data_IF_076324556946
#
_entry.id   IF_076324556946
#
_cell.length_a   1.000
_cell.length_b   1.000
_cell.length_c   1.000
_cell.angle_alpha   90.00
_cell.angle_beta   90.00
_cell.angle_gamma   90.00
#
_symmetry.space_group_name_H-M   'P 1'
#
loop_
_entity.id
_entity.type
_entity.pdbx_description
1 polymer ?
#
# COMPACT_ATOMS: atom_id res chain seq x y z
N UNK A 1 -50.92 -50.35 18.79
CA UNK A 1 -50.38 -49.16 19.92
C UNK A 1 -51.23 -48.22 20.56
N UNK A 2 -51.61 -48.46 21.52
CA UNK A 2 -52.69 -47.31 21.61
C UNK A 2 -52.41 -45.85 21.73
N UNK A 3 -53.46 -44.65 21.12
CA UNK A 3 -53.63 -43.36 20.54
C UNK A 3 -52.31 -42.20 21.61
N UNK A 4 -52.33 -43.26 23.13
CA UNK A 4 -51.86 -42.60 24.65
C UNK A 4 -49.90 -43.12 24.25
N UNK A 5 -50.03 -44.03 24.07
CA UNK A 5 -48.32 -44.55 23.96
C UNK A 5 -47.62 -43.94 22.66
N UNK A 6 -48.78 -43.58 21.14
CA UNK A 6 -48.32 -42.75 20.37
C UNK A 6 -48.00 -41.33 20.81
N UNK A 7 -48.52 -40.65 21.52
CA UNK A 7 -48.45 -39.14 21.91
C UNK A 7 -47.44 -38.91 23.14
N UNK A 8 -47.21 -39.97 23.88
CA UNK A 8 -46.29 -40.09 24.98
C UNK A 8 -44.48 -39.75 24.55
N UNK A 9 -44.87 -41.00 23.30
CA UNK A 9 -43.32 -41.03 22.65
C UNK A 9 -43.02 -40.29 21.70
N UNK A 10 -44.14 -39.09 21.54
CA UNK A 10 -44.12 -37.88 20.11
C UNK A 10 -43.29 -36.44 21.23
N UNK A 11 -44.02 -36.97 22.38
CA UNK A 11 -43.52 -35.52 23.28
C UNK A 11 -42.28 -35.77 23.84
N UNK A 12 -41.54 -37.08 23.82
CA UNK A 12 -40.51 -37.21 24.30
C UNK A 12 -39.22 -36.87 23.03
N UNK A 13 -39.45 -36.97 21.92
CA UNK A 13 -38.98 -36.64 20.63
C UNK A 13 -38.67 -35.13 20.86
N UNK A 14 -39.99 -34.42 20.78
CA UNK A 14 -40.32 -32.90 20.46
C UNK A 14 -39.48 -32.66 22.05
N UNK A 15 -39.35 -32.99 22.94
CA UNK A 15 -38.02 -32.27 24.41
C UNK A 15 -37.56 -32.29 23.90
N UNK A 16 -36.41 -34.04 23.35
CA UNK A 16 -34.91 -33.98 22.86
C UNK A 16 -34.87 -32.88 21.96
N UNK A 17 -35.33 -32.86 20.15
CA UNK A 17 -35.51 -31.89 19.94
C UNK A 17 -35.42 -30.08 20.48
N UNK A 18 -36.21 -30.06 21.12
CA UNK A 18 -35.64 -28.55 21.71
C UNK A 18 -34.84 -28.59 22.46
N UNK A 19 -34.27 -29.72 22.74
CA UNK A 19 -32.94 -29.32 24.19
C UNK A 19 -31.92 -29.52 23.29
N UNK A 20 -31.67 -29.84 21.79
CA UNK A 20 -30.61 -29.84 20.58
C UNK A 20 -30.88 -29.20 20.36
N UNK A 21 -32.32 -28.57 19.67
CA UNK A 21 -31.92 -27.24 19.19
C UNK A 21 -31.82 -26.10 19.53
N UNK A 22 -31.84 -25.70 20.88
CA UNK A 22 -31.05 -24.75 21.99
C UNK A 22 -29.88 -25.09 22.02
N UNK A 23 -29.28 -26.20 22.56
CA UNK A 23 -27.13 -26.33 22.30
C UNK A 23 -26.74 -25.74 20.83
N UNK A 24 -27.33 -25.99 19.95
CA UNK A 24 -27.11 -25.86 18.21
C UNK A 24 -27.18 -24.20 18.26
N UNK A 25 -27.97 -23.44 18.81
CA UNK A 25 -28.33 -21.85 19.17
C UNK A 25 -27.11 -21.39 19.89
N UNK A 26 -26.35 -22.22 21.16
CA UNK A 26 -25.70 -21.95 22.14
C UNK A 26 -24.33 -21.53 21.20
N UNK A 27 -24.31 -22.85 20.40
CA UNK A 27 -23.16 -23.30 19.37
C UNK A 27 -22.77 -22.12 18.33
N UNK A 28 -24.16 -21.82 17.61
CA UNK A 28 -24.38 -20.80 16.81
C UNK A 28 -23.85 -19.18 17.00
N UNK A 29 -24.30 -18.76 18.06
CA UNK A 29 -23.84 -17.11 19.12
C UNK A 29 -22.60 -17.60 19.99
N UNK A 30 -21.35 -19.08 19.95
CA UNK A 30 -20.48 -18.88 20.11
C UNK A 30 -19.42 -18.74 19.00
N UNK A 31 -19.93 -19.70 17.77
CA UNK A 31 -19.01 -18.75 16.39
C UNK A 31 -19.00 -18.02 16.15
N UNK A 32 -20.09 -17.05 16.08
CA UNK A 32 -20.65 -15.70 15.35
C UNK A 32 -19.18 -14.87 16.38
N UNK A 33 -19.51 -15.57 17.69
CA UNK A 33 -18.22 -14.20 18.49
C UNK A 33 -17.05 -14.11 17.74
N UNK A 34 -16.61 -15.72 18.11
CA UNK A 34 -14.91 -16.25 17.03
C UNK A 34 -15.26 -15.41 15.48
N UNK A 35 -16.26 -15.45 14.87
CA UNK A 35 -16.12 -14.76 13.60
C UNK A 35 -15.70 -13.38 13.91
N UNK A 36 -16.42 -12.29 14.47
CA UNK A 36 -16.05 -11.27 15.19
C UNK A 36 -14.84 -10.89 15.51
N UNK A 37 -14.33 -11.65 16.38
CA UNK A 37 -12.73 -11.64 16.89
C UNK A 37 -11.71 -11.62 15.70
N UNK A 38 -11.95 -12.67 14.90
CA UNK A 38 -11.20 -13.14 14.15
C UNK A 38 -10.98 -12.10 12.46
N UNK A 39 -12.43 -11.88 12.53
CA UNK A 39 -12.65 -10.70 11.39
C UNK A 39 -11.52 -9.45 12.10
N UNK A 40 -11.66 -9.14 13.19
CA UNK A 40 -11.38 -7.70 13.87
C UNK A 40 -9.65 -8.46 13.99
N UNK A 41 -8.88 -9.12 14.04
CA UNK A 41 -7.32 -10.04 14.11
C UNK A 41 -7.56 -9.53 12.49
N UNK A 42 -8.11 -10.00 11.50
CA UNK A 42 -7.89 -9.93 9.91
C UNK A 42 -7.47 -8.43 9.58
N UNK A 43 -8.57 -7.61 9.84
CA UNK A 43 -8.53 -6.07 9.33
C UNK A 43 -7.00 -5.68 10.20
N UNK A 44 -7.18 -6.13 11.62
CA UNK A 44 -5.78 -5.47 12.25
C UNK A 44 -4.64 -5.69 11.43
N UNK A 45 -4.38 -7.17 10.98
CA UNK A 45 -3.27 -7.93 10.35
C UNK A 45 -3.27 -7.16 9.00
N UNK A 46 -4.17 -7.03 8.13
CA UNK A 46 -3.99 -6.18 7.10
C UNK A 46 -3.72 -4.99 7.05
N UNK A 47 -4.02 -4.00 7.46
CA UNK A 47 -3.74 -2.61 8.44
C UNK A 47 -2.13 -2.59 8.44
N UNK A 48 -1.70 -3.62 9.25
CA UNK A 48 -0.18 -3.73 9.87
C UNK A 48 0.47 -3.64 8.20
N UNK A 49 0.14 -5.18 7.50
CA UNK A 49 0.81 -5.54 6.33
C UNK A 49 0.89 -4.33 5.78
N UNK A 50 0.32 -3.94 4.94
CA UNK A 50 -0.14 -2.15 4.41
C UNK A 50 0.85 -0.85 4.78
N UNK A 51 0.62 -1.16 5.99
CA UNK A 51 1.96 0.05 6.51
C UNK A 51 3.23 -0.83 6.51
N UNK A 52 3.36 -1.85 7.02
CA UNK A 52 4.97 -2.52 6.51
C UNK A 52 5.23 -2.28 5.26
N UNK A 53 4.34 -2.42 4.49
CA UNK A 53 4.66 -2.51 2.69
C UNK A 53 4.84 -0.45 2.24
N UNK A 54 4.25 -0.13 2.88
CA UNK A 54 4.21 1.52 2.54
C UNK A 54 5.84 1.86 3.09
N UNK A 55 6.11 1.30 4.26
CA UNK A 55 7.37 2.19 5.38
C UNK A 55 8.75 1.48 4.56
N UNK A 56 8.31 0.12 3.75
CA UNK A 56 8.92 -0.62 2.66
C UNK A 56 9.61 0.56 1.90
N UNK A 57 8.39 0.87 0.82
CA UNK A 57 8.27 1.95 -0.20
C UNK A 57 8.85 3.41 0.03
N UNK A 58 8.75 4.00 1.14
CA UNK A 58 8.87 5.05 1.30
C UNK A 58 10.50 5.02 2.06
N UNK A 59 11.03 3.73 2.68
CA UNK A 59 12.81 3.51 2.76
C UNK A 59 13.38 3.59 1.51
N UNK A 60 12.59 2.81 0.57
CA UNK A 60 13.39 2.38 -0.90
C UNK A 60 13.33 3.70 -1.19
N UNK A 61 12.21 4.59 -1.05
CA UNK A 61 12.13 6.23 -1.81
C UNK A 61 13.82 7.26 -1.57
N UNK A 62 13.35 7.15 0.39
CA UNK A 62 14.54 8.00 1.02
C UNK A 62 15.76 7.37 0.72
N UNK A 63 15.96 6.05 0.59
CA UNK A 63 17.40 5.55 0.33
C UNK A 63 17.94 6.29 -1.28
N UNK A 64 16.78 6.07 -2.52
CA UNK A 64 17.20 6.28 -3.53
C UNK A 64 17.65 8.06 -3.92
N UNK A 65 16.75 8.54 -2.77
CA UNK A 65 16.60 10.40 -2.83
C UNK A 65 18.22 10.45 -2.30
N UNK A 66 18.51 9.20 -1.25
CA UNK A 66 20.33 9.67 -0.71
C UNK A 66 21.55 9.44 -1.12
N UNK A 67 21.14 8.48 -2.38
CA UNK A 67 22.42 7.82 -3.47
C UNK A 67 22.07 8.85 -4.39
N UNK A 68 21.03 9.46 -4.76
CA UNK A 68 20.73 10.71 -5.68
C UNK A 68 22.01 11.71 -5.69
N UNK A 69 21.69 12.17 -4.12
CA UNK A 69 22.62 13.27 -3.28
C UNK A 69 23.96 13.34 -3.29
N UNK A 70 24.13 11.70 -3.53
CA UNK A 70 25.75 11.41 -3.26
C UNK A 70 26.46 11.57 -4.84
N UNK A 71 25.57 11.19 -5.67
CA UNK A 71 25.60 11.11 -7.23
C UNK A 71 25.85 12.70 -7.66
N UNK A 72 24.69 13.38 -7.13
CA UNK A 72 24.70 14.61 -7.25
C UNK A 72 26.32 15.18 -7.06
N UNK A 73 26.76 15.12 -5.82
CA UNK A 73 27.75 15.71 -5.30
C UNK A 73 29.18 15.29 -6.15
N UNK A 74 29.09 14.24 -6.41
CA UNK A 74 29.83 13.61 -7.13
C UNK A 74 30.11 14.43 -8.69
N UNK A 75 29.51 14.33 -9.16
CA UNK A 75 29.26 14.74 -10.76
C UNK A 75 29.57 16.43 -10.21
N UNK A 76 29.40 17.31 -9.40
CA UNK A 76 29.62 18.69 -9.13
C UNK A 76 31.24 18.59 -8.34
N UNK A 77 31.66 17.73 -7.61
CA UNK A 77 33.05 17.41 -7.30
C UNK A 77 34.15 17.24 -8.43
N UNK A 78 33.54 16.34 -9.13
CA UNK A 78 34.27 15.94 -10.44
C UNK A 78 34.67 17.16 -11.47
N UNK A 79 33.63 17.71 -11.54
CA UNK A 79 33.22 18.79 -12.61
C UNK A 79 34.12 19.75 -12.01
N UNK A 80 34.41 20.03 -10.82
CA UNK A 80 35.15 21.43 -10.08
C UNK A 80 36.84 21.20 -10.28
N UNK A 81 37.35 19.68 -9.99
CA UNK A 81 38.65 19.52 -10.49
C UNK A 81 38.77 18.93 -12.11
N UNK A 82 38.09 19.19 -12.69
CA UNK A 82 38.48 18.92 -14.31
C UNK A 82 38.89 17.66 -14.64
N UNK A 83 38.49 16.39 -14.13
CA UNK A 83 38.32 15.21 -14.63
C UNK A 83 37.48 14.78 -15.37
N UNK A 84 37.89 15.34 -16.69
CA UNK A 84 37.06 14.67 -17.72
C UNK A 84 36.31 12.84 -18.06
N UNK A 85 36.90 12.25 -17.66
CA UNK A 85 36.37 11.16 -18.27
C UNK A 85 35.84 10.38 -17.11
N UNK A 86 36.44 10.94 -15.53
CA UNK A 86 35.72 10.24 -14.06
C UNK A 86 34.02 10.98 -14.33
N UNK A 87 33.80 11.87 -15.10
CA UNK A 87 32.99 13.04 -15.55
C UNK A 87 31.81 12.18 -15.93
N UNK A 88 31.77 11.65 -16.92
CA UNK A 88 31.06 10.80 -17.77
C UNK A 88 30.33 9.47 -17.14
N UNK A 89 31.64 8.62 -16.21
CA UNK A 89 31.00 7.76 -15.47
C UNK A 89 30.18 8.38 -14.50
N UNK A 90 30.56 9.42 -13.72
CA UNK A 90 29.44 10.01 -12.77
C UNK A 90 28.21 10.48 -12.95
N UNK A 91 28.13 11.02 -14.35
CA UNK A 91 27.15 11.13 -14.92
C UNK A 91 25.79 10.27 -15.19
N UNK A 92 26.52 8.94 -16.09
CA UNK A 92 25.52 7.82 -16.05
C UNK A 92 25.07 7.53 -14.67
N UNK A 93 25.94 7.41 -14.00
CA UNK A 93 25.43 6.81 -12.32
C UNK A 93 24.14 8.31 -11.99
N UNK A 94 24.40 9.06 -12.12
CA UNK A 94 23.32 10.19 -11.45
C UNK A 94 22.41 9.68 -12.14
N UNK A 95 22.29 9.82 -13.52
CA UNK A 95 21.50 9.69 -13.95
C UNK A 95 20.37 7.91 -13.95
N UNK A 96 20.95 7.32 -13.59
CA UNK A 96 20.45 5.83 -13.15
C UNK A 96 19.69 6.18 -11.39
N UNK A 97 20.68 7.30 -10.81
CA UNK A 97 19.97 7.17 -9.30
C UNK A 97 18.37 8.40 -9.74
N UNK A 98 18.79 8.85 -10.56
CA UNK A 98 17.58 9.82 -10.80
C UNK A 98 16.20 8.75 -11.05
N UNK A 99 16.46 8.30 -12.40
CA UNK A 99 15.47 7.01 -12.68
C UNK A 99 14.73 6.05 -11.58
N UNK A 100 15.82 5.59 -10.63
CA UNK A 100 15.70 4.67 -9.33
C UNK A 100 14.98 5.47 -8.64
N UNK A 101 15.28 6.19 -8.66
CA UNK A 101 14.13 7.88 -7.65
C UNK A 101 13.05 7.75 -8.15
N UNK A 102 12.79 7.72 -9.50
CA UNK A 102 11.55 8.35 -10.29
C UNK A 102 10.48 7.33 -10.31
N UNK A 103 11.12 5.79 -10.47
CA UNK A 103 10.27 4.66 -10.82
C UNK A 103 9.89 4.50 -8.89
N UNK A 104 11.02 4.34 -8.04
CA UNK A 104 10.56 4.77 -6.41
C UNK A 104 9.20 5.85 -6.16
N UNK A 105 8.88 6.81 -6.83
CA UNK A 105 8.18 7.61 -6.55
C UNK A 105 6.75 6.97 -7.75
N UNK A 106 7.17 7.08 -8.70
CA UNK A 106 5.86 6.03 -9.39
C UNK A 106 5.35 4.84 -9.37
N UNK A 107 5.45 3.85 -8.34
CA UNK A 107 4.95 3.32 -7.64
C UNK A 107 4.02 3.33 -6.14
N UNK A 108 4.75 4.89 -6.00
CA UNK A 108 3.70 4.98 -4.70
C UNK A 108 2.70 5.60 -5.69
N UNK A 109 2.87 6.46 -6.69
CA UNK A 109 1.76 7.16 -7.34
C UNK A 109 0.95 6.30 -7.59
N UNK A 110 1.38 4.92 -8.44
CA UNK A 110 0.34 3.87 -8.77
C UNK A 110 -0.48 3.51 -7.37
N UNK A 111 0.40 3.10 -5.80
CA UNK A 111 -0.42 2.97 -4.91
C UNK A 111 -1.55 4.00 -4.62
N UNK A 112 -1.16 5.27 -4.64
CA UNK A 112 -2.56 6.40 -4.21
C UNK A 112 -3.24 5.94 -5.57
N UNK A 113 -2.67 5.61 -6.41
CA UNK A 113 -4.00 5.60 -7.83
C UNK A 113 -4.94 4.51 -7.74
N UNK A 114 -4.56 3.19 -7.11
CA UNK A 114 -5.34 2.09 -6.51
C UNK A 114 -5.81 2.24 -5.55
N UNK A 115 -5.78 3.38 -4.63
CA UNK A 115 -6.66 3.57 -3.15
C UNK A 115 -5.94 2.50 -2.30
N UNK A 116 -4.68 2.01 -2.47
CA UNK A 116 -3.88 1.26 -1.51
C UNK A 116 -3.45 2.38 -0.16
N UNK A 117 -3.78 3.09 -0.79
CA UNK A 117 -2.95 4.80 0.43
C UNK A 117 -4.52 5.88 0.07
N UNK A 118 -4.37 6.52 1.19
CA UNK A 118 -5.97 7.54 0.88
C UNK A 118 -5.14 8.46 0.49
N UNK A 119 -6.02 9.26 -0.31
CA UNK A 119 -5.39 10.38 -1.11
C UNK A 119 -5.10 11.29 -1.13
N UNK A 120 -5.79 11.74 0.00
CA UNK A 120 -6.21 13.62 0.66
C UNK A 120 -4.72 13.94 1.68
N UNK A 121 -4.30 12.40 2.31
CA UNK A 121 -3.35 12.01 3.53
C UNK A 121 -1.86 12.08 2.70
N UNK A 122 -2.16 11.31 1.91
CA UNK A 122 -0.71 10.80 0.40
C UNK A 122 -0.96 12.65 0.19
N UNK A 123 -1.87 12.92 -0.48
CA UNK A 123 -1.48 14.95 -0.77
C UNK A 123 -1.49 15.67 0.02
N UNK A 124 -1.39 16.24 1.28
CA UNK A 124 -0.80 16.41 2.56
C UNK A 124 0.98 16.05 2.35
N UNK A 125 1.05 15.13 2.52
CA UNK A 125 2.38 14.69 2.50
C UNK A 125 3.34 14.38 1.48
N UNK A 126 3.20 14.11 0.08
CA UNK A 126 3.55 13.98 -0.81
C UNK A 126 3.50 15.12 -1.91
N UNK A 127 2.42 15.85 -1.75
CA UNK A 127 2.40 16.77 -3.04
C UNK A 127 3.89 17.76 -3.21
N UNK A 128 4.68 18.22 -2.48
CA UNK A 128 5.59 18.76 -2.56
C UNK A 128 6.75 18.23 -3.32
N UNK A 129 6.92 16.99 -3.09
CA UNK A 129 7.95 15.46 -3.49
C UNK A 129 7.23 15.75 -5.15
N UNK A 130 6.36 15.13 -5.15
CA UNK A 130 5.76 15.25 -6.44
C UNK A 130 6.34 16.07 -7.48
N UNK A 131 5.73 17.35 -7.19
CA UNK A 131 5.58 18.61 -8.37
C UNK A 131 7.07 19.05 -8.54
N UNK A 132 8.33 18.49 -7.15
CA UNK A 132 9.66 18.92 -6.96
C UNK A 132 9.89 17.82 -8.38
N UNK A 133 9.55 17.03 -8.42
CA UNK A 133 10.11 16.06 -9.51
C UNK A 133 9.64 16.07 -10.38
N UNK A 134 8.59 16.46 -10.94
CA UNK A 134 8.31 16.70 -11.74
C UNK A 134 9.05 18.15 -12.58
N UNK A 135 9.27 19.25 -11.75
CA UNK A 135 9.65 20.54 -12.34
C UNK A 135 10.65 20.39 -12.33
N UNK A 136 12.12 19.70 -11.31
CA UNK A 136 13.39 19.15 -11.11
C UNK A 136 13.79 18.24 -12.53
N UNK A 137 13.25 17.90 -13.54
CA UNK A 137 13.38 16.29 -14.17
C UNK A 137 12.28 16.72 -15.20
N UNK A 138 12.16 17.96 -16.01
CA UNK A 138 10.92 18.06 -17.22
C UNK A 138 11.09 16.64 -18.23
N UNK A 139 12.38 16.89 -18.67
CA UNK A 139 12.94 15.51 -19.71
C UNK A 139 12.04 14.50 -19.53
N UNK A 140 11.82 13.90 -18.33
CA UNK A 140 11.55 12.56 -17.89
C UNK A 140 9.75 12.50 -17.83
N UNK A 141 9.08 13.87 -18.07
CA UNK A 141 7.82 13.88 -17.65
C UNK A 141 6.99 14.31 -19.04
N UNK A 142 7.80 14.17 -20.68
CA UNK A 142 7.35 14.70 -21.78
C UNK A 142 6.28 13.60 -22.02
N UNK A 143 5.63 13.70 -23.48
CA UNK A 143 4.72 13.02 -24.11
C UNK A 143 4.47 11.74 -23.98
N UNK A 144 5.81 10.92 -24.30
CA UNK A 144 5.86 9.50 -24.11
C UNK A 144 6.80 9.09 -22.37
N UNK A 145 6.76 9.58 -21.66
CA UNK A 145 6.99 9.52 -20.29
C UNK A 145 6.27 7.63 -19.58
N UNK A 146 8.00 7.61 -19.17
CA UNK A 146 7.97 5.99 -18.31
C UNK A 146 7.11 6.13 -16.95
N UNK A 147 6.77 7.26 -16.56
CA UNK A 147 6.30 7.99 -15.24
C UNK A 147 5.03 8.22 -15.18
N UNK A 148 3.86 7.62 -15.75
CA UNK A 148 3.10 8.17 -16.15
C UNK A 148 2.15 8.39 -14.88
N UNK A 149 2.29 7.59 -14.14
CA UNK A 149 1.32 7.73 -12.26
C UNK A 149 2.00 8.91 -11.92
N UNK A 150 3.14 9.38 -12.03
CA UNK A 150 3.61 10.39 -11.41
C UNK A 150 2.77 11.58 -11.54
N UNK A 151 2.80 11.67 -13.28
CA UNK A 151 1.89 13.00 -14.28
C UNK A 151 0.52 12.88 -13.99
N UNK A 152 -0.04 11.91 -14.13
CA UNK A 152 -1.53 11.81 -13.00
C UNK A 152 -1.87 12.02 -12.15
N UNK A 153 -1.07 11.71 -10.99
CA UNK A 153 -0.83 12.50 -9.67
C UNK A 153 -0.75 13.52 -9.60
N UNK A 154 0.15 14.27 -10.40
CA UNK A 154 0.72 16.10 -10.17
C UNK A 154 -0.14 16.64 -11.09
N UNK A 155 -0.89 16.32 -11.87
CA UNK A 155 -2.18 16.54 -12.73
C UNK A 155 -3.12 16.55 -12.00
N UNK A 156 -3.84 15.63 -11.35
CA UNK A 156 -5.07 15.61 -10.62
C UNK A 156 -4.37 16.38 -9.01
N UNK A 157 -3.81 16.39 -8.60
CA UNK A 157 -2.85 17.32 -7.46
C UNK A 157 -3.31 19.24 -7.49
N UNK A 158 -2.54 19.03 -8.85
CA UNK A 158 -2.72 20.86 -9.14
C UNK A 158 -4.03 21.46 -9.23
N UNK A 159 -5.08 20.75 -10.20
CA UNK A 159 -6.65 20.89 -10.28
C UNK A 159 -7.36 21.16 -9.06
N UNK A 160 -6.60 21.00 -7.94
CA UNK A 160 -7.04 20.91 -6.45
C UNK A 160 -6.30 21.74 -5.35
#
# INVERSE_FOLDING_TARGET
>A
MTQEAYNIGSLIVYVISAVIALIMLGVAISQLSKLRIQVQEAVKSNRISELGTFLEVENQIKNSRRELTKASLNVLTLKDKGRQDELDSASLYLDECIENYLNGLDRLCFCIIKEYFDNDDMKIEYRHVINDAVEKNPTYFQQASKHRNIKKIHEKWADS
#
